data_IF_601066903231
#
_entry.id   IF_601066903231
#
_cell.length_a   1.000
_cell.length_b   1.000
_cell.length_c   1.000
_cell.angle_alpha   90.00
_cell.angle_beta   90.00
_cell.angle_gamma   90.00
#
_symmetry.space_group_name_H-M   'P 1'
#
loop_
_entity.id
_entity.type
_entity.pdbx_description
1 polymer ?
#
# COMPACT_ATOMS: atom_id res chain seq x y z
N UNK A 1 -13.26 -14.62 -16.65
CA UNK A 1 -12.02 -13.84 -15.70
C UNK A 1 -11.25 -15.16 -15.17
N UNK A 2 -10.03 -15.10 -15.01
CA UNK A 2 -9.01 -15.87 -13.91
C UNK A 2 -9.14 -15.66 -12.48
N UNK A 3 -9.07 -17.11 -11.81
CA UNK A 3 -9.99 -17.08 -10.34
C UNK A 3 -8.14 -17.06 -9.87
N UNK A 4 -8.36 -16.18 -8.87
CA UNK A 4 -6.67 -16.23 -8.06
C UNK A 4 -6.94 -17.09 -7.14
N UNK A 5 -5.72 -17.76 -7.17
CA UNK A 5 -6.27 -18.76 -5.58
C UNK A 5 -4.60 -18.86 -4.98
N UNK A 6 -4.16 -19.51 -3.81
CA UNK A 6 -3.30 -19.42 -3.43
C UNK A 6 -2.21 -19.96 -3.94
N UNK A 7 -2.23 -21.26 -4.73
CA UNK A 7 -1.59 -21.69 -5.38
C UNK A 7 -0.93 -21.00 -6.71
N UNK A 8 -1.69 -20.00 -7.38
CA UNK A 8 -1.29 -19.82 -8.58
C UNK A 8 -0.34 -18.08 -8.10
N UNK A 9 -0.86 -17.69 -6.77
CA UNK A 9 0.25 -16.81 -5.55
C UNK A 9 1.33 -17.35 -5.89
N UNK A 10 1.57 -18.55 -4.99
CA UNK A 10 2.80 -18.58 -4.51
C UNK A 10 3.83 -19.17 -5.42
N UNK A 11 3.59 -20.30 -6.43
CA UNK A 11 3.88 -20.54 -7.58
C UNK A 11 4.44 -19.19 -8.12
N UNK A 12 3.84 -18.25 -9.18
CA UNK A 12 3.43 -17.51 -10.03
C UNK A 12 4.04 -16.22 -9.67
N UNK A 13 3.49 -15.83 -8.59
CA UNK A 13 4.22 -14.13 -8.04
C UNK A 13 5.30 -14.58 -7.23
N UNK A 14 5.41 -15.79 -6.19
CA UNK A 14 6.53 -15.48 -5.14
C UNK A 14 7.57 -16.37 -5.35
N UNK A 15 7.07 -17.67 -5.96
CA UNK A 15 8.37 -18.74 -6.24
C UNK A 15 8.79 -18.34 -7.61
N UNK A 16 8.00 -17.65 -8.56
CA UNK A 16 9.06 -17.83 -10.07
C UNK A 16 9.86 -16.83 -9.98
N UNK A 17 10.96 -17.13 -10.72
CA UNK A 17 12.66 -16.32 -11.15
C UNK A 17 11.90 -15.28 -12.08
N UNK A 18 11.21 -15.79 -13.23
CA UNK A 18 10.60 -14.56 -14.26
C UNK A 18 9.05 -14.66 -14.21
N UNK A 19 8.60 -13.31 -14.85
CA UNK A 19 7.06 -12.47 -15.06
C UNK A 19 6.64 -13.62 -16.08
N UNK A 20 5.73 -14.22 -16.12
CA UNK A 20 5.03 -14.74 -17.38
C UNK A 20 3.63 -13.74 -16.88
N UNK A 21 2.62 -14.16 -18.84
CA UNK A 21 2.10 -13.67 -18.59
C UNK A 21 0.67 -13.93 -17.25
N UNK A 22 0.85 -15.24 -16.85
CA UNK A 22 -0.08 -15.40 -15.98
C UNK A 22 0.16 -14.83 -14.65
N UNK A 23 1.45 -14.73 -14.40
CA UNK A 23 1.73 -13.94 -13.19
C UNK A 23 1.39 -12.18 -13.67
N UNK A 24 1.42 -11.68 -14.59
CA UNK A 24 1.23 -10.53 -14.80
C UNK A 24 -0.17 -10.30 -14.52
N UNK A 25 -1.16 -10.92 -15.34
CA UNK A 25 -2.77 -10.83 -14.96
C UNK A 25 -2.99 -11.18 -13.24
N UNK A 26 -2.61 -12.53 -13.00
CA UNK A 26 -2.52 -12.27 -11.39
C UNK A 26 -2.31 -11.05 -10.68
N UNK A 27 -1.05 -10.10 -11.35
CA UNK A 27 -0.94 -9.06 -10.69
C UNK A 27 -1.77 -7.91 -10.63
N UNK A 28 -2.29 -7.70 -11.99
CA UNK A 28 -2.64 -7.17 -12.53
C UNK A 28 -4.22 -7.06 -11.77
N UNK A 29 -4.77 -8.57 -11.73
CA UNK A 29 -6.29 -8.40 -10.32
C UNK A 29 -5.99 -8.21 -9.12
N UNK A 30 -4.93 -8.83 -8.48
CA UNK A 30 -4.42 -8.25 -7.25
C UNK A 30 -4.15 -6.99 -6.94
N UNK A 31 -3.56 -6.05 -7.72
CA UNK A 31 -3.54 -4.54 -7.95
C UNK A 31 -4.71 -3.57 -8.21
N UNK A 32 -5.89 -4.50 -8.27
CA UNK A 32 -6.92 -3.63 -9.09
C UNK A 32 -6.50 -3.23 -9.88
N UNK A 33 -5.37 -3.48 -11.01
CA UNK A 33 -5.24 -2.88 -12.18
C UNK A 33 -6.22 -3.20 -13.25
N UNK A 34 -6.90 -4.59 -13.59
CA UNK A 34 -7.76 -4.89 -14.25
C UNK A 34 -9.15 -5.31 -13.57
N UNK A 35 -9.49 -4.38 -12.78
CA UNK A 35 -10.77 -4.37 -12.52
C UNK A 35 -11.98 -4.10 -13.42
N UNK A 36 -13.16 -5.06 -13.00
CA UNK A 36 -14.45 -4.60 -13.69
C UNK A 36 -14.97 -4.25 -13.07
N UNK A 37 -15.02 -4.02 -11.95
CA UNK A 37 -15.78 -2.67 -11.32
C UNK A 37 -15.05 -1.70 -10.73
N UNK A 38 -15.80 -0.73 -10.22
CA UNK A 38 -15.02 0.42 -9.24
C UNK A 38 -14.63 -0.08 -8.15
N UNK A 39 -13.71 0.37 -7.64
CA UNK A 39 -12.91 0.31 -6.60
C UNK A 39 -12.69 1.40 -5.32
N UNK A 40 -13.30 1.48 -4.42
CA UNK A 40 -13.46 2.58 -3.15
C UNK A 40 -12.23 2.01 -2.27
N UNK A 41 -11.84 2.67 -1.65
CA UNK A 41 -10.28 2.97 -0.87
C UNK A 41 -10.86 3.88 0.40
N UNK A 42 -10.53 3.63 1.66
CA UNK A 42 -10.57 4.31 2.73
C UNK A 42 -9.36 4.50 3.31
N UNK A 43 -9.07 5.59 3.45
CA UNK A 43 -8.04 6.02 4.03
C UNK A 43 -8.01 4.84 5.84
N UNK A 44 -7.99 3.70 6.41
CA UNK A 44 -8.25 3.73 7.53
C UNK A 44 -7.15 2.92 8.84
N UNK A 45 -6.19 4.01 8.67
CA UNK A 45 -5.42 3.84 9.43
C UNK A 45 -5.37 4.79 10.64
N UNK A 46 -5.01 4.69 11.97
CA UNK A 46 -4.95 5.27 13.01
C UNK A 46 -5.05 6.44 12.94
N UNK A 47 -5.07 7.19 12.38
CA UNK A 47 -5.03 8.93 11.55
C UNK A 47 -6.30 9.54 11.54
N UNK A 48 -6.56 8.46 10.21
CA UNK A 48 -8.20 8.48 9.48
C UNK A 48 -8.77 7.95 10.50
N UNK A 49 -8.62 6.94 11.31
CA UNK A 49 -10.13 6.40 12.15
C UNK A 49 -9.79 7.94 12.88
N UNK A 50 -9.07 8.33 13.27
CA UNK A 50 -9.22 9.59 14.30
C UNK A 50 -9.95 10.42 13.96
N UNK A 51 -10.09 10.79 12.67
CA UNK A 51 -10.76 12.09 11.26
C UNK A 51 -12.04 11.61 11.33
N UNK A 52 -12.27 9.83 11.43
CA UNK A 52 -13.76 10.07 11.18
C UNK A 52 -13.81 9.18 9.80
N UNK A 53 -12.85 8.43 9.05
CA UNK A 53 -12.77 6.85 8.44
C UNK A 53 -13.97 6.16 8.52
N UNK A 54 -13.98 6.05 9.69
CA UNK A 54 -14.91 4.94 9.87
C UNK A 54 -16.41 5.17 9.56
N UNK A 55 -17.13 6.59 9.64
CA UNK A 55 -18.39 7.21 9.32
C UNK A 55 -18.08 7.33 7.96
N UNK A 56 -17.14 7.80 7.05
CA UNK A 56 -16.80 7.69 5.93
C UNK A 56 -17.21 6.66 4.91
N UNK A 57 -16.56 5.42 5.45
CA UNK A 57 -16.58 4.00 5.15
C UNK A 57 -18.27 3.33 5.19
N UNK A 58 -19.16 4.01 6.08
CA UNK A 58 -20.06 3.59 6.34
C UNK A 58 -20.84 4.25 5.18
N UNK A 59 -21.11 5.16 5.01
CA UNK A 59 -21.79 5.78 4.16
C UNK A 59 -21.56 5.93 2.71
N UNK A 60 -20.19 5.09 2.28
CA UNK A 60 -20.03 4.58 1.09
C UNK A 60 -20.73 3.08 1.28
N UNK A 61 -20.87 2.27 1.84
CA UNK A 61 -21.41 0.90 2.34
C UNK A 61 -23.23 1.07 1.64
N UNK A 62 -23.82 2.33 2.53
CA UNK A 62 -24.61 2.51 2.54
C UNK A 62 -24.99 3.04 0.92
N UNK A 63 -24.56 4.34 0.28
CA UNK A 63 -24.19 4.58 -0.81
C UNK A 63 -24.36 3.65 -2.07
N UNK A 64 -23.24 2.39 -1.58
CA UNK A 64 -23.34 1.35 -2.95
C UNK A 64 -24.72 0.32 -2.80
N UNK A 65 -25.25 0.00 -1.34
CA UNK A 65 -26.40 -1.01 -1.48
C UNK A 65 -27.62 -0.20 -1.71
N UNK A 66 -27.68 1.54 -1.36
CA UNK A 66 -28.75 2.36 -2.11
C UNK A 66 -28.56 1.99 -3.24
N UNK A 67 -27.82 1.77 -4.27
CA UNK A 67 -28.04 2.62 -5.57
C UNK A 67 -27.53 1.21 -6.61
N UNK A 68 -27.96 -0.02 -5.26
CA UNK A 68 -26.85 -1.52 -6.07
C UNK A 68 -26.03 -1.85 -6.87
N UNK A 69 -24.69 -0.69 -6.60
CA UNK A 69 -23.54 -0.98 -7.72
C UNK A 69 -22.71 -1.57 -6.43
N UNK A 70 -22.46 -2.78 -7.50
CA UNK A 70 -21.21 -3.88 -6.80
C UNK A 70 -19.53 -3.17 -6.96
N UNK A 71 -19.28 -2.70 -5.86
CA UNK A 71 -17.92 -2.27 -5.73
C UNK A 71 -17.16 -2.84 -4.36
N UNK A 72 -15.91 -3.13 -4.19
CA UNK A 72 -15.54 -3.51 -3.22
C UNK A 72 -14.84 -2.52 -2.52
N UNK A 73 -15.39 -2.37 -1.42
CA UNK A 73 -14.79 -1.34 -0.04
C UNK A 73 -13.35 -1.81 0.56
N UNK A 74 -12.22 -0.81 0.40
CA UNK A 74 -11.04 -1.56 0.84
C UNK A 74 -10.43 -0.76 1.60
N UNK A 75 -9.77 -1.33 2.72
CA UNK A 75 -9.56 -0.26 3.70
C UNK A 75 -8.14 -0.39 3.28
N UNK A 76 -7.34 0.61 3.34
CA UNK A 76 -5.63 0.94 3.01
C UNK A 76 -5.29 2.02 4.36
N UNK A 77 -3.96 1.77 4.65
CA UNK A 77 -2.90 2.63 5.37
C UNK A 77 -3.19 4.00 4.96
N UNK A 78 -2.73 5.23 6.00
CA UNK A 78 -2.21 6.47 5.57
C UNK A 78 -0.93 6.55 4.60
N UNK A 79 -0.98 7.45 3.57
CA UNK A 79 -0.43 7.45 2.81
C UNK A 79 0.72 9.04 3.23
N UNK A 80 0.92 9.13 4.59
CA UNK A 80 1.86 10.09 5.32
C UNK A 80 1.31 11.71 5.09
N UNK A 81 -0.08 11.83 4.09
CA UNK A 81 -0.46 13.04 4.49
C UNK A 81 -1.86 13.40 5.78
N UNK A 82 -1.39 12.92 7.36
CA UNK A 82 -2.45 12.90 7.92
C UNK A 82 -3.11 13.97 7.97
N UNK A 83 -2.84 15.50 8.31
CA UNK A 83 -3.11 16.42 7.79
C UNK A 83 -4.90 16.67 6.74
N UNK A 84 -4.81 15.74 5.89
CA UNK A 84 -5.48 15.40 4.22
C UNK A 84 -6.90 14.52 4.57
N UNK A 85 -6.94 13.98 5.57
CA UNK A 85 -7.10 12.49 6.28
C UNK A 85 -8.76 13.27 6.78
N UNK A 86 -10.04 12.46 6.79
CA UNK A 86 -10.01 11.26 5.75
C UNK A 86 -9.87 11.30 4.55
N UNK A 87 -8.80 10.02 3.89
CA UNK A 87 -8.71 10.21 2.91
C UNK A 87 -10.27 9.06 1.96
N UNK A 88 -10.46 9.12 1.14
CA UNK A 88 -11.57 8.23 0.04
C UNK A 88 -10.86 8.38 -1.04
N UNK A 89 -10.53 7.55 -1.74
CA UNK A 89 -10.07 7.12 -3.16
C UNK A 89 -11.16 6.56 -3.90
N UNK A 90 -11.26 6.51 -5.39
CA UNK A 90 -12.08 5.80 -6.37
C UNK A 90 -10.87 5.52 -7.19
N UNK A 91 -11.21 4.13 -7.78
CA UNK A 91 -10.34 3.46 -8.27
C UNK A 91 -12.04 3.43 -9.42
N UNK A 92 -11.94 4.23 -10.73
CA UNK A 92 -12.78 2.85 -11.65
C UNK A 92 -12.24 2.12 -13.05
N UNK A 93 -12.85 1.29 -13.67
CA UNK A 93 -12.24 0.40 -14.67
C UNK A 93 -11.55 1.29 -15.35
N UNK A 94 -10.01 0.73 -15.81
CA UNK A 94 -9.51 1.60 -16.70
C UNK A 94 -9.16 2.56 -16.48
N UNK A 95 -8.87 3.57 -15.25
CA UNK A 95 -9.13 5.04 -15.30
C UNK A 95 -8.17 4.74 -14.07
N UNK A 96 -7.05 5.64 -13.45
CA UNK A 96 -6.37 6.29 -12.35
C UNK A 96 -7.33 5.91 -11.24
N UNK A 97 -6.53 5.41 -10.08
CA UNK A 97 -7.67 5.76 -8.92
C UNK A 97 -7.26 7.34 -8.56
N UNK A 98 -8.37 8.10 -8.11
CA UNK A 98 -8.37 9.28 -7.80
C UNK A 98 -8.29 9.39 -5.76
N UNK A 99 -7.28 10.34 -5.58
CA UNK A 99 -7.84 10.27 -4.38
C UNK A 99 -8.39 11.67 -3.49
N UNK A 100 -9.17 11.51 -2.61
CA UNK A 100 -10.12 12.68 -1.91
C UNK A 100 -9.93 12.93 -1.00
N UNK A 101 -9.46 14.08 -0.35
CA UNK A 101 -8.98 14.50 0.89
C UNK A 101 -10.48 15.05 2.11
N UNK A 102 -10.06 14.97 2.79
CA UNK A 102 -11.43 15.39 4.09
C UNK A 102 -12.48 15.13 3.54
N UNK A 103 -12.73 14.02 3.06
CA UNK A 103 -14.24 13.43 3.14
C UNK A 103 -14.73 12.93 4.19
N UNK A 104 -15.85 13.50 4.68
CA UNK A 104 -16.73 13.21 5.67
C UNK A 104 -18.00 12.65 5.08
N UNK A 105 -19.08 11.65 6.08
CA UNK A 105 -19.88 11.04 5.23
C UNK A 105 -20.94 12.10 4.61
N UNK A 106 -21.20 13.32 4.89
CA UNK A 106 -22.11 14.70 3.63
C UNK A 106 -21.08 14.27 2.36
N UNK A 107 -19.77 14.36 2.56
CA UNK A 107 -19.53 14.69 1.18
C UNK A 107 -19.52 13.00 -0.06
N UNK A 108 -19.46 11.74 0.63
CA UNK A 108 -19.64 10.55 -0.12
C UNK A 108 -20.51 10.73 -1.45
N UNK A 109 -21.91 11.16 -0.92
CA UNK A 109 -22.80 10.77 -2.05
C UNK A 109 -22.89 11.94 -3.09
N UNK A 110 -21.81 13.04 -3.02
CA UNK A 110 -22.06 14.33 -4.03
C UNK A 110 -20.44 13.67 -4.77
N UNK A 111 -19.80 13.00 -3.96
CA UNK A 111 -18.00 13.13 -5.01
C UNK A 111 -18.80 11.42 -5.68
N UNK A 112 -19.29 10.37 -5.30
CA UNK A 112 -19.70 9.30 -6.07
C UNK A 112 -20.39 9.58 -6.71
N UNK A 113 -21.62 10.10 -6.90
CA UNK A 113 -22.29 10.65 -7.91
C UNK A 113 -21.64 11.50 -9.44
N UNK A 114 -20.87 12.40 -9.03
CA UNK A 114 -19.97 12.90 -9.92
C UNK A 114 -19.03 11.43 -10.62
N UNK A 115 -18.25 11.04 -10.00
CA UNK A 115 -16.97 9.60 -10.68
C UNK A 115 -18.06 8.91 -11.51
N UNK A 116 -19.00 8.66 -10.81
CA UNK A 116 -19.68 7.45 -11.31
C UNK A 116 -20.75 8.22 -12.89
N UNK A 117 -20.56 9.33 -12.78
CA UNK A 117 -21.08 10.14 -14.00
C UNK A 117 -19.77 10.65 -15.16
N UNK A 118 -18.85 10.04 -14.79
CA UNK A 118 -17.09 10.26 -15.57
C UNK A 118 -17.10 11.80 -15.18
N UNK A 119 -17.44 12.27 -13.88
CA UNK A 119 -17.01 13.52 -13.67
C UNK A 119 -15.93 13.69 -12.30
N UNK A 120 -15.33 14.71 -12.24
CA UNK A 120 -14.48 14.98 -10.69
C UNK A 120 -14.96 15.69 -9.79
N UNK A 121 -15.36 15.63 -8.71
CA UNK A 121 -15.59 16.50 -7.72
C UNK A 121 -14.29 17.41 -7.16
N UNK A 122 -13.92 18.34 -8.27
CA UNK A 122 -12.78 18.88 -7.68
C UNK A 122 -12.25 19.77 -6.60
N UNK A 123 -13.13 20.11 -5.74
CA UNK A 123 -12.70 20.29 -4.67
C UNK A 123 -12.20 20.06 -3.10
N UNK A 124 -12.18 18.55 -3.53
CA UNK A 124 -11.57 17.67 -2.73
C UNK A 124 -10.47 16.87 -2.78
N UNK A 125 -10.21 16.89 -4.07
CA UNK A 125 -9.28 16.27 -5.03
C UNK A 125 -7.77 16.38 -4.57
N UNK A 126 -7.13 15.38 -4.28
CA UNK A 126 -5.92 15.51 -3.65
C UNK A 126 -4.89 15.03 -4.46
N UNK A 127 -5.60 14.67 -5.58
CA UNK A 127 -4.48 13.75 -6.92
C UNK A 127 -4.95 12.68 -7.53
N UNK A 128 -4.00 11.96 -8.41
CA UNK A 128 -4.21 10.92 -8.76
C UNK A 128 -2.91 10.08 -8.61
N UNK A 129 -3.18 8.23 -8.34
CA UNK A 129 -2.23 7.49 -8.64
C UNK A 129 -1.66 7.33 -10.10
N UNK A 130 -0.46 6.88 -9.96
CA UNK A 130 0.82 6.74 -11.09
C UNK A 130 0.57 5.03 -11.36
N UNK A 131 -0.62 4.58 -12.00
CA UNK A 131 -0.24 3.53 -12.19
C UNK A 131 -0.21 3.67 -14.09
N UNK A 132 1.10 3.50 -14.88
CA UNK A 132 1.15 2.99 -16.17
C UNK A 132 0.19 2.05 -17.28
N UNK A 133 -0.83 1.25 -16.41
CA UNK A 133 -1.31 0.79 -17.58
C UNK A 133 -2.77 0.83 -17.61
N UNK A 134 -3.18 2.24 -16.56
CA UNK A 134 -3.98 3.28 -16.32
C UNK A 134 -4.47 4.84 -17.19
N UNK A 135 -5.33 4.82 -17.92
CA UNK A 135 -5.67 6.31 -18.25
C UNK A 135 -5.83 7.10 -17.35
N UNK A 136 -5.08 8.15 -17.56
CA UNK A 136 -5.50 9.01 -16.33
C UNK A 136 -6.69 10.21 -16.48
N UNK A 137 -7.33 10.70 -15.29
CA UNK A 137 -8.21 11.89 -15.37
C UNK A 137 -7.42 13.20 -16.17
N UNK A 138 -8.06 13.46 -17.18
CA UNK A 138 -7.28 14.85 -17.52
C UNK A 138 -7.62 15.60 -16.47
N UNK A 139 -6.98 17.01 -16.45
CA UNK A 139 -7.04 18.11 -15.68
C UNK A 139 -6.71 17.72 -14.23
N UNK A 140 -6.69 16.25 -13.94
CA UNK A 140 -6.30 15.83 -12.29
C UNK A 140 -4.25 15.85 -12.11
N UNK A 141 -3.81 16.47 -11.38
CA UNK A 141 -2.56 16.04 -10.87
C UNK A 141 -2.51 14.67 -10.29
N UNK A 142 -1.23 14.40 -10.67
CA UNK A 142 -0.63 13.07 -10.06
C UNK A 142 -0.34 13.77 -8.52
N UNK A 143 -0.45 12.40 -7.67
CA UNK A 143 -0.19 12.20 -6.22
C UNK A 143 1.59 12.32 -6.09
N UNK A 144 2.22 12.03 -6.60
CA UNK A 144 3.62 12.29 -6.55
C UNK A 144 4.13 13.81 -7.60
N UNK A 145 3.38 14.91 -7.70
CA UNK A 145 3.66 15.95 -8.19
C UNK A 145 3.62 16.89 -7.25
N UNK A 146 2.75 16.48 -6.41
CA UNK A 146 1.74 17.35 -4.89
C UNK A 146 3.33 17.72 -4.15
N UNK A 147 2.74 18.90 -3.71
CA UNK A 147 4.18 19.85 -2.88
C UNK A 147 4.74 18.60 -1.59
N UNK A 148 3.89 18.36 -1.16
CA UNK A 148 4.20 17.33 -0.05
C UNK A 148 5.17 15.76 0.11
N UNK A 149 4.59 15.28 -1.78
CA UNK A 149 5.29 14.03 -1.99
C UNK A 149 6.51 14.55 -2.99
N UNK A 150 6.53 15.59 -3.62
CA UNK A 150 7.54 15.60 -4.87
C UNK A 150 8.84 15.44 -4.51
N UNK A 151 9.54 15.68 -3.03
CA UNK A 151 10.76 15.81 -2.24
C UNK A 151 10.82 14.76 -1.82
N UNK A 152 10.14 13.56 -1.46
CA UNK A 152 9.87 12.48 -0.59
C UNK A 152 10.76 10.80 -1.62
N UNK A 153 11.48 10.51 -0.87
CA UNK A 153 12.03 8.69 -1.61
C UNK A 153 11.70 8.07 -0.36
N UNK A 154 10.08 7.37 -1.20
CA UNK A 154 9.44 6.82 -0.35
C UNK A 154 10.06 5.29 -0.36
N UNK A 155 11.19 4.72 -0.08
CA UNK A 155 11.54 3.10 0.06
C UNK A 155 11.06 2.42 1.15
N UNK A 156 11.11 2.19 2.01
CA UNK A 156 9.77 1.63 2.95
C UNK A 156 8.39 1.98 3.27
N UNK A 157 7.80 3.16 2.67
CA UNK A 157 6.85 3.62 2.59
C UNK A 157 5.91 3.03 1.77
N UNK A 158 6.79 2.60 0.60
CA UNK A 158 5.92 2.26 -1.05
C UNK A 158 5.00 2.37 -1.00
N UNK A 159 4.28 1.00 -0.17
CA UNK A 159 2.85 0.66 -0.54
C UNK A 159 2.07 0.98 0.80
N UNK A 160 2.40 1.97 1.27
CA UNK A 160 1.30 2.79 2.17
C UNK A 160 0.19 3.37 1.65
N UNK A 161 -0.71 3.33 1.85
CA UNK A 161 -1.96 3.80 1.22
C UNK A 161 -2.48 3.43 -0.24
N UNK A 162 -1.61 1.83 -0.47
CA UNK A 162 -1.86 1.51 -1.70
C UNK A 162 -2.28 0.16 -1.56
N UNK A 163 -2.05 -0.70 -0.61
CA UNK A 163 -2.22 -2.08 -0.44
C UNK A 163 -3.00 -2.17 0.92
N UNK A 164 -4.14 -3.35 0.67
CA UNK A 164 -4.81 -3.77 2.09
C UNK A 164 -3.55 -4.26 3.08
N UNK A 165 -3.49 -3.75 4.26
CA UNK A 165 -2.51 -4.29 5.21
C UNK A 165 -2.73 -5.58 5.78
N UNK A 166 -3.84 -5.66 6.09
CA UNK A 166 -4.24 -7.25 5.82
C UNK A 166 -4.52 -8.04 4.71
N UNK A 167 -3.78 -7.74 3.38
CA UNK A 167 -4.09 -9.07 2.67
C UNK A 167 -2.45 -9.75 1.98
N UNK A 168 -2.05 -10.64 2.33
CA UNK A 168 -0.89 -11.09 1.89
C UNK A 168 -0.80 -11.42 0.57
N UNK A 169 -2.03 -11.22 0.06
CA UNK A 169 -1.52 -11.51 -1.87
C UNK A 169 -1.28 -10.18 -2.21
N UNK A 170 -1.96 -9.06 -1.74
CA UNK A 170 -1.60 -8.06 -2.18
C UNK A 170 -0.29 -7.72 -2.03
N UNK A 171 -0.01 -8.13 -0.59
CA UNK A 171 1.62 -7.94 -0.26
C UNK A 171 2.67 -8.71 -1.21
N UNK A 172 2.30 -10.02 -1.88
CA UNK A 172 3.07 -11.09 -2.60
C UNK A 172 3.02 -10.06 -4.17
N UNK A 173 1.65 -9.92 -4.81
CA UNK A 173 1.90 -9.50 -5.84
C UNK A 173 2.82 -7.93 -6.19
N UNK A 174 2.94 -7.26 -5.12
CA UNK A 174 3.92 -6.60 -4.87
C UNK A 174 4.99 -6.27 -4.61
N UNK A 175 5.60 -8.08 -4.47
CA UNK A 175 7.25 -8.13 -4.61
C UNK A 175 7.39 -8.72 -3.11
N UNK A 176 6.03 -8.15 -2.40
CA UNK A 176 6.35 -8.56 -0.36
C UNK A 176 7.31 -10.05 -0.68
N UNK A 177 8.01 -10.59 0.38
CA UNK A 177 8.70 -11.81 0.70
C UNK A 177 9.27 -12.63 -0.38
N UNK A 178 9.34 -11.51 -1.62
CA UNK A 178 10.73 -11.92 -2.49
C UNK A 178 12.03 -11.65 -1.80
N UNK A 179 12.67 -10.85 -0.78
CA UNK A 179 13.35 -10.52 -0.19
C UNK A 179 13.44 -11.45 0.74
N UNK A 180 12.75 -11.63 2.00
CA UNK A 180 13.00 -12.69 2.87
C UNK A 180 13.75 -14.26 1.88
N UNK A 181 12.42 -14.89 0.98
CA UNK A 181 12.96 -15.97 0.10
C UNK A 181 14.36 -16.23 -0.28
N UNK A 182 14.40 -15.03 -0.97
CA UNK A 182 15.91 -14.77 -1.69
C UNK A 182 17.25 -14.41 -0.50
N UNK A 183 16.77 -14.27 0.83
CA UNK A 183 17.69 -14.22 1.52
C UNK A 183 17.84 -15.56 2.35
N UNK A 184 16.96 -16.27 2.92
CA UNK A 184 16.97 -18.09 3.35
C UNK A 184 17.42 -19.19 2.27
N UNK A 185 17.50 -18.69 0.70
CA UNK A 185 17.75 -19.73 -0.03
C UNK A 185 18.91 -19.39 -0.32
N UNK A 186 20.13 -17.71 -0.45
CA UNK A 186 21.00 -17.66 -1.17
C UNK A 186 21.92 -17.78 -0.32
N UNK A 187 21.83 -17.21 0.99
CA UNK A 187 22.59 -15.87 1.72
C UNK A 187 22.96 -16.80 3.09
N UNK A 188 24.01 -17.11 3.41
CA UNK A 188 24.46 -17.50 4.80
C UNK A 188 24.51 -16.53 5.32
N UNK A 189 24.39 -16.56 7.23
CA UNK A 189 24.08 -15.77 8.00
C UNK A 189 25.43 -14.29 7.96
N UNK A 190 26.71 -14.87 7.46
CA UNK A 190 27.51 -14.06 7.47
C UNK A 190 27.33 -13.06 6.20
N UNK A 191 26.82 -13.55 5.01
CA UNK A 191 26.95 -13.02 3.85
C UNK A 191 25.63 -12.16 4.08
N UNK A 192 24.57 -12.37 4.93
CA UNK A 192 23.36 -11.15 5.55
C UNK A 192 24.38 -10.20 5.82
N UNK A 193 24.85 -10.74 7.07
CA UNK A 193 25.07 -9.08 7.72
C UNK A 193 26.14 -8.50 6.90
N UNK A 194 27.31 -9.41 6.23
CA UNK A 194 27.96 -7.80 4.87
C UNK A 194 27.39 -7.60 4.53
N UNK A 195 25.59 -7.99 3.72
CA UNK A 195 24.81 -7.01 3.10
C UNK A 195 24.35 -6.06 3.61
N UNK A 196 24.03 -6.23 4.82
CA UNK A 196 23.07 -5.11 5.92
C UNK A 196 24.09 -4.00 6.09
N UNK A 197 25.46 -4.27 6.26
CA UNK A 197 27.13 -3.80 7.09
C UNK A 197 26.95 -2.33 5.54
N UNK A 198 27.24 -3.79 4.35
CA UNK A 198 27.67 -2.33 2.92
C UNK A 198 26.57 -1.79 2.76
N UNK A 199 24.77 -1.85 3.38
CA UNK A 199 23.90 -0.90 2.73
C UNK A 199 24.35 0.49 3.98
N UNK A 200 25.19 0.56 4.85
CA UNK A 200 25.05 1.52 5.50
C UNK A 200 23.81 1.66 7.21
N UNK A 201 23.18 0.86 6.63
CA UNK A 201 21.64 0.89 7.52
C UNK A 201 22.43 1.20 9.02
N UNK A 202 21.73 2.06 9.47
CA UNK A 202 21.77 2.46 11.15
C UNK A 202 20.45 2.44 11.40
N UNK A 203 20.47 2.00 13.18
CA UNK A 203 18.96 1.76 14.28
C UNK A 203 18.33 3.29 13.41
N UNK A 204 17.78 2.94 13.88
CA UNK A 204 16.53 4.13 13.43
C UNK A 204 15.65 5.00 14.78
N UNK A 205 15.56 4.29 15.93
CA UNK A 205 15.28 4.79 17.50
C UNK A 205 16.13 5.58 17.84
N UNK A 206 16.47 6.58 17.23
CA UNK A 206 17.77 7.76 17.86
C UNK A 206 19.26 7.43 17.56
N UNK A 207 19.89 6.13 18.20
CA UNK A 207 21.16 6.00 18.53
C UNK A 207 22.08 5.89 17.27
N UNK A 208 21.33 5.54 16.19
CA UNK A 208 22.18 5.35 14.85
C UNK A 208 23.11 4.68 14.76
N UNK A 209 23.40 3.39 15.88
CA UNK A 209 24.19 2.36 16.28
C UNK A 209 24.62 1.79 14.66
N UNK A 210 25.10 1.20 14.04
CA UNK A 210 25.53 0.49 12.69
C UNK A 210 24.81 -0.87 12.83
N UNK A 211 23.89 -1.10 12.05
CA UNK A 211 22.60 -2.50 11.89
C UNK A 211 23.36 -3.50 12.23
N UNK A 212 24.15 -3.30 10.81
CA UNK A 212 25.00 -4.69 9.71
C UNK A 212 26.69 -5.61 11.23
N UNK A 213 26.71 -4.05 12.18
CA UNK A 213 27.46 -4.50 13.29
C UNK A 213 27.06 -5.28 14.53
N UNK A 214 25.99 -4.48 14.36
CA UNK A 214 24.95 -5.30 15.97
C UNK A 214 24.58 -6.53 15.47
N UNK A 215 24.11 -6.74 14.17
CA UNK A 215 23.66 -8.20 13.77
C UNK A 215 25.27 -9.08 13.73
N UNK A 216 26.31 -8.77 13.36
CA UNK A 216 27.29 -9.36 13.36
C UNK A 216 28.35 -10.07 14.34
N UNK A 217 27.99 -9.05 15.41
CA UNK A 217 28.52 -8.76 16.92
C UNK A 217 27.39 -10.09 17.46
N UNK A 218 25.93 -10.00 17.90
CA UNK A 218 24.72 -11.21 17.79
C UNK A 218 25.34 -12.06 17.13
N UNK A 219 25.69 -12.48 16.09
CA UNK A 219 25.66 -13.74 15.78
C UNK A 219 27.10 -14.53 15.51
N UNK A 220 28.38 -14.01 16.45
CA UNK A 220 29.64 -14.21 17.04
C UNK A 220 29.54 -14.50 18.15
N UNK A 221 28.32 -14.18 19.34
CA UNK A 221 28.06 -14.53 20.05
C UNK A 221 27.67 -16.10 20.02
N UNK A 222 28.77 -16.69 21.11
CA UNK A 222 28.35 -18.33 21.33
C UNK A 222 27.28 -18.38 22.26
N UNK A 223 26.63 -18.89 21.60
CA UNK A 223 24.77 -19.10 22.78
C UNK A 223 24.02 -20.05 21.87
N UNK A 224 23.58 -21.35 23.18
CA UNK A 224 22.27 -21.90 22.22
C UNK A 224 21.05 -21.58 21.56
N UNK A 225 20.85 -20.31 22.44
CA UNK A 225 19.75 -19.72 21.98
C UNK A 225 19.91 -18.01 21.84
N UNK A 226 18.99 -17.53 20.72
CA UNK A 226 19.23 -16.21 20.48
C UNK A 226 17.56 -15.38 20.03
N UNK A 227 17.60 -13.99 20.51
CA UNK A 227 16.15 -13.37 20.05
C UNK A 227 16.50 -12.31 19.58
N UNK A 228 15.59 -12.03 18.74
CA UNK A 228 15.26 -11.00 18.16
C UNK A 228 13.71 -10.15 18.31
N UNK A 229 14.65 -8.56 19.04
CA UNK A 229 13.15 -8.31 19.64
C UNK A 229 13.19 -6.85 19.16
N UNK A 230 11.80 -6.70 18.76
CA UNK A 230 11.19 -5.15 17.71
C UNK A 230 10.67 -4.62 19.02
N UNK A 231 11.61 -3.65 19.07
CA UNK A 231 11.02 -2.24 19.87
C UNK A 231 10.02 -1.00 19.31
N UNK A 232 8.41 -1.11 19.39
CA UNK A 232 7.37 -0.79 18.77
C UNK A 232 6.77 0.27 20.00
N UNK A 233 7.44 0.99 20.84
CA UNK A 233 7.07 1.41 21.98
C UNK A 233 6.48 2.72 21.50
N UNK A 234 7.28 3.40 20.61
CA UNK A 234 7.68 4.74 20.12
C UNK A 234 6.43 6.20 20.69
N UNK A 235 6.81 6.03 22.29
CA UNK A 235 6.76 6.87 23.13
C UNK A 235 7.29 8.60 23.49
N UNK A 236 8.18 8.44 21.79
CA UNK A 236 8.81 9.79 21.94
C UNK A 236 7.57 10.79 21.15
N UNK A 237 6.95 12.03 22.42
CA UNK A 237 5.64 12.79 21.75
C UNK A 237 6.15 13.58 20.19
#
# INVERSE_FOLDING_TARGET
MMTINKQLVIEKLLLASEEDAIAKEARAILTGSKSETPIIFIGAGTCGLGAGAGKTKQAVINYLEKHQIKAPVIEVGCIGLCAAEPLMDVKMPGKQRVCFSHVMAGDVEPILDAIFAGKIHEEKVLGQFNDPEQDPWEGIPFLHEHPFFVKQKRLVLKNCGIINPVSIDEYIARGGYKAYLSTIKKYSPEEVCNIIEKSGLRGRGGGGFPTGVKCRLTLRSESDQKYLVCNADEGDP
#
